data_IF_735275839270
#
_entry.id   IF_735275839270
#
_cell.length_a   1.000
_cell.length_b   1.000
_cell.length_c   1.000
_cell.angle_alpha   90.00
_cell.angle_beta   90.00
_cell.angle_gamma   90.00
#
_symmetry.space_group_name_H-M   'P 1'
#
loop_
_entity.id
_entity.type
_entity.pdbx_description
1 polymer ?
#
# COMPACT_ATOMS: atom_id res chain seq x y z
N UNK A 1 -9.58 15.18 -0.57
CA UNK A 1 -10.63 14.48 0.09
C UNK A 1 -9.85 14.01 1.60
N UNK A 2 -10.52 13.89 2.58
CA UNK A 2 -10.55 13.54 4.04
C UNK A 2 -10.92 11.98 3.71
N UNK A 3 -10.02 11.33 4.46
CA UNK A 3 -10.17 9.47 4.28
C UNK A 3 -11.88 9.82 4.35
N UNK A 4 -12.80 9.85 5.42
CA UNK A 4 -13.83 9.43 5.48
C UNK A 4 -14.80 10.09 3.96
N UNK A 5 -14.28 10.82 3.65
CA UNK A 5 -14.88 11.85 2.13
C UNK A 5 -14.47 10.88 0.88
N UNK A 6 -13.28 9.71 1.10
CA UNK A 6 -12.73 9.09 -0.18
C UNK A 6 -13.55 7.39 0.15
N UNK A 7 -13.95 7.19 1.42
CA UNK A 7 -14.64 6.23 1.65
C UNK A 7 -16.16 6.31 1.39
N UNK A 8 -16.86 7.87 1.50
CA UNK A 8 -18.30 7.90 1.14
C UNK A 8 -18.46 7.76 -0.25
N UNK A 9 -17.11 8.09 -1.34
CA UNK A 9 -17.44 8.23 -2.62
C UNK A 9 -17.23 6.66 -3.23
N UNK A 10 -16.22 5.70 -2.65
CA UNK A 10 -16.21 4.72 -3.03
C UNK A 10 -17.53 3.92 -2.86
N UNK A 11 -18.36 4.01 -1.43
CA UNK A 11 -19.79 3.27 -1.55
C UNK A 11 -20.74 3.53 -2.81
N UNK A 12 -20.31 4.35 -3.34
CA UNK A 12 -21.37 4.64 -4.45
C UNK A 12 -20.35 4.27 -5.94
N UNK A 13 -19.08 3.92 -5.75
CA UNK A 13 -18.68 3.64 -7.22
C UNK A 13 -18.49 1.69 -6.58
N UNK A 14 -18.35 1.63 -8.06
CA UNK A 14 -18.38 0.04 -8.74
C UNK A 14 -16.73 -0.56 -7.70
N UNK A 15 -15.98 -0.12 -7.13
CA UNK A 15 -15.42 -0.43 -6.06
C UNK A 15 -15.68 -0.42 -4.45
N UNK A 16 -16.66 -0.32 -4.14
CA UNK A 16 -17.45 -0.95 -3.05
C UNK A 16 -17.02 -1.83 -2.21
N UNK A 17 -17.11 -2.97 -3.23
CA UNK A 17 -16.84 -4.53 -2.79
C UNK A 17 -15.41 -4.71 -2.88
N UNK A 18 -14.57 -3.63 -2.88
CA UNK A 18 -12.95 -4.23 -2.82
C UNK A 18 -12.33 -3.34 -1.81
N UNK A 19 -13.18 -2.73 -0.66
CA UNK A 19 -12.60 -2.12 -0.01
C UNK A 19 -13.91 -2.18 1.74
N UNK A 20 -13.60 -2.35 2.54
CA UNK A 20 -14.21 -1.90 3.86
C UNK A 20 -15.48 -1.20 3.79
N UNK A 21 -16.47 -1.99 4.05
CA UNK A 21 -17.67 -1.17 4.06
C UNK A 21 -17.52 0.18 5.21
N UNK A 22 -18.02 1.28 4.82
CA UNK A 22 -17.78 2.83 5.51
C UNK A 22 -19.15 2.68 6.28
N UNK A 23 -19.36 3.37 7.28
CA UNK A 23 -21.00 3.25 7.89
C UNK A 23 -21.23 4.80 8.83
N UNK A 24 -20.01 5.44 8.22
CA UNK A 24 -20.17 6.80 8.68
C UNK A 24 -18.67 7.41 9.15
N UNK A 25 -19.17 8.82 9.98
CA UNK A 25 -17.95 9.28 10.98
C UNK A 25 -18.57 8.99 12.45
N UNK A 26 -18.05 8.87 13.33
CA UNK A 26 -18.57 8.39 14.96
C UNK A 26 -17.70 10.07 15.73
N UNK A 27 -17.70 10.33 16.91
CA UNK A 27 -17.89 11.32 17.51
C UNK A 27 -17.86 10.65 18.98
N UNK A 28 -15.71 9.94 19.36
CA UNK A 28 -15.79 9.68 20.91
C UNK A 28 -14.85 10.38 21.19
N UNK A 29 -14.35 10.44 22.72
CA UNK A 29 -13.72 10.49 23.58
C UNK A 29 -12.62 11.88 23.21
N UNK A 30 -13.97 12.89 23.01
CA UNK A 30 -12.98 13.93 21.86
C UNK A 30 -12.46 13.75 20.42
N UNK A 31 -12.96 13.00 20.07
CA UNK A 31 -12.13 12.86 18.58
C UNK A 31 -13.32 12.20 17.63
N UNK A 32 -13.06 12.64 16.49
CA UNK A 32 -14.08 11.83 15.24
C UNK A 32 -13.11 10.46 14.50
N UNK A 33 -13.84 9.53 14.50
CA UNK A 33 -13.16 8.27 13.80
C UNK A 33 -13.90 7.94 12.87
N UNK A 34 -13.44 6.62 12.12
CA UNK A 34 -13.89 6.59 10.55
C UNK A 34 -14.53 5.12 10.98
N UNK A 35 -15.57 4.79 10.72
CA UNK A 35 -16.29 3.58 11.26
C UNK A 35 -16.17 2.76 10.39
N UNK A 36 -15.32 1.52 9.86
CA UNK A 36 -15.42 0.78 8.75
C UNK A 36 -15.46 -0.80 9.36
N UNK A 37 -15.77 -1.52 8.33
CA UNK A 37 -16.04 -2.62 8.54
C UNK A 37 -14.77 -3.56 9.36
N UNK A 38 -15.10 -4.60 10.01
CA UNK A 38 -14.25 -5.05 10.40
C UNK A 38 -13.71 -6.26 9.69
N UNK A 39 -12.61 -6.29 8.65
CA UNK A 39 -12.58 -7.61 7.82
C UNK A 39 -12.19 -8.50 8.51
N UNK A 40 -11.87 -8.91 9.89
CA UNK A 40 -11.27 -10.59 10.86
C UNK A 40 -12.64 -10.83 10.76
N UNK A 41 -13.59 -10.20 10.75
CA UNK A 41 -14.60 -10.80 11.27
C UNK A 41 -15.51 -11.84 10.59
N UNK A 42 -14.72 -11.85 9.25
CA UNK A 42 -15.13 -12.72 7.90
C UNK A 42 -14.19 -14.13 7.88
N UNK A 43 -13.73 -14.51 9.10
CA UNK A 43 -12.55 -15.14 9.42
C UNK A 43 -12.32 -16.22 10.69
N UNK A 44 -12.31 -17.75 10.30
CA UNK A 44 -12.50 -18.13 12.11
C UNK A 44 -11.01 -18.79 12.20
N UNK A 45 -10.35 -18.75 13.87
CA UNK A 45 -9.17 -18.68 14.65
C UNK A 45 -8.44 -17.69 14.29
N UNK A 46 -7.32 -18.16 14.27
CA UNK A 46 -6.02 -17.26 14.09
C UNK A 46 -5.89 -17.11 12.56
N UNK A 47 -5.85 -15.15 12.62
CA UNK A 47 -5.69 -14.61 10.81
C UNK A 47 -4.25 -13.97 10.55
N UNK A 48 -3.97 -15.21 9.27
CA UNK A 48 -2.60 -14.22 8.73
C UNK A 48 -3.09 -12.88 8.39
N UNK A 49 -2.05 -12.14 8.34
CA UNK A 49 -2.37 -10.77 7.86
C UNK A 49 -1.36 -10.15 7.45
N UNK A 50 -1.20 -9.53 6.29
CA UNK A 50 0.15 -9.27 5.78
C UNK A 50 -0.95 -7.19 4.97
N UNK A 51 0.06 -6.91 5.22
CA UNK A 51 -0.11 -5.20 4.36
C UNK A 51 0.88 -5.08 3.59
N UNK A 52 -0.09 -5.19 1.95
CA UNK A 52 1.19 -4.52 0.94
C UNK A 52 0.71 -2.78 0.21
N UNK A 53 1.71 -2.16 0.76
CA UNK A 53 1.56 -0.81 0.13
C UNK A 53 1.91 -0.66 -1.09
N UNK A 54 0.99 -0.13 -1.77
CA UNK A 54 1.02 -0.40 -3.48
C UNK A 54 0.97 1.04 -4.23
N UNK A 55 1.69 0.89 -5.05
CA UNK A 55 1.76 2.49 -5.99
C UNK A 55 4.05 2.82 -5.98
N UNK A 56 4.07 3.17 -7.25
CA UNK A 56 5.54 3.28 -7.32
C UNK A 56 6.07 4.91 -6.57
N UNK A 57 4.94 5.15 -6.31
CA UNK A 57 5.44 6.48 -4.85
C UNK A 57 4.69 6.58 -3.90
N UNK A 58 4.93 7.29 -2.74
CA UNK A 58 4.62 7.17 -1.41
C UNK A 58 4.71 8.26 -0.76
N UNK A 59 4.54 9.27 -1.80
CA UNK A 59 4.84 10.45 -1.36
C UNK A 59 3.60 11.25 -2.59
N UNK A 60 2.51 12.52 -2.04
CA UNK A 60 1.87 13.62 -2.81
C UNK A 60 3.19 13.96 -4.06
N UNK A 61 2.27 14.95 -4.92
CA UNK A 61 3.03 15.69 -5.59
C UNK A 61 3.40 17.05 -4.81
N UNK A 62 2.08 17.23 -4.57
CA UNK A 62 2.63 18.76 -3.31
C UNK A 62 3.72 18.42 -1.97
N UNK A 63 3.61 17.29 -2.24
CA UNK A 63 4.61 17.23 -0.89
C UNK A 63 6.02 17.30 -1.48
N UNK A 64 6.51 16.61 -3.31
CA UNK A 64 7.43 16.31 -3.82
C UNK A 64 8.35 18.11 -4.01
N UNK A 65 7.58 19.03 -3.37
CA UNK A 65 7.66 20.41 -3.90
C UNK A 65 8.31 20.99 -2.24
N UNK A 66 8.24 20.46 -1.40
CA UNK A 66 8.63 21.13 -0.18
C UNK A 66 9.99 20.70 0.79
N UNK A 67 10.55 21.93 0.96
CA UNK A 67 11.86 22.50 0.83
C UNK A 67 12.36 21.50 2.68
N UNK A 68 11.14 21.52 3.43
CA UNK A 68 11.20 21.39 4.53
C UNK A 68 12.37 20.12 5.04
N UNK A 69 13.70 20.43 5.47
CA UNK A 69 14.15 19.55 6.51
C UNK A 69 13.34 18.90 7.76
N UNK A 70 13.98 17.67 7.73
CA UNK A 70 13.33 16.63 9.25
C UNK A 70 15.00 16.47 9.46
N UNK A 71 15.07 16.40 11.08
CA UNK A 71 15.99 15.25 11.33
C UNK A 71 15.40 13.88 12.11
N UNK A 72 14.37 13.80 12.35
CA UNK A 72 13.89 12.77 12.70
C UNK A 72 14.02 11.54 10.93
N UNK A 73 13.98 12.25 9.92
CA UNK A 73 13.82 11.07 8.74
C UNK A 73 14.87 10.52 8.12
N UNK A 74 15.98 11.76 8.81
CA UNK A 74 17.24 11.83 8.56
C UNK A 74 17.81 10.52 9.41
N UNK A 75 17.47 10.31 10.80
CA UNK A 75 18.28 9.28 11.91
C UNK A 75 17.45 8.18 11.23
N UNK A 76 16.31 7.82 10.52
CA UNK A 76 15.20 6.69 10.48
C UNK A 76 16.25 6.17 9.25
N UNK A 77 16.53 7.14 8.24
CA UNK A 77 17.10 6.65 7.01
C UNK A 77 18.78 6.33 7.21
N UNK A 78 19.41 6.10 8.03
CA UNK A 78 20.91 6.75 8.60
C UNK A 78 20.86 4.81 9.26
N UNK A 79 19.72 4.77 10.39
CA UNK A 79 19.24 3.48 10.88
C UNK A 79 19.16 2.23 9.96
N UNK A 80 18.55 2.80 8.40
CA UNK A 80 18.34 1.38 7.48
C UNK A 80 19.46 1.69 6.80
N UNK A 81 20.22 2.54 6.56
CA UNK A 81 21.60 2.42 5.79
C UNK A 81 22.25 3.39 6.02
N UNK A 82 23.74 2.92 6.94
CA UNK A 82 24.35 4.57 7.19
C UNK A 82 25.22 4.88 6.39
N UNK A 83 25.22 4.49 5.37
CA UNK A 83 26.05 5.32 3.86
C UNK A 83 25.07 5.60 2.88
N UNK A 84 23.58 5.74 3.42
CA UNK A 84 22.71 6.37 2.31
C UNK A 84 23.07 7.73 2.13
N UNK A 85 23.20 8.54 3.38
CA UNK A 85 23.41 10.01 3.68
C UNK A 85 24.68 11.01 2.39
N UNK A 86 24.30 12.09 1.85
CA UNK A 86 25.62 12.49 0.97
C UNK A 86 26.21 13.48 2.44
N UNK A 87 27.24 14.33 1.83
CA UNK A 87 28.39 14.62 3.02
C UNK A 87 27.30 16.28 3.09
N UNK A 88 25.99 16.56 2.17
CA UNK A 88 25.87 17.59 3.00
C UNK A 88 24.76 17.76 4.04
N UNK A 89 23.86 15.89 3.85
CA UNK A 89 22.56 15.66 4.54
C UNK A 89 23.33 14.92 5.86
N UNK A 90 24.74 14.57 6.01
CA UNK A 90 25.87 14.07 7.39
C UNK A 90 25.74 15.59 7.64
N UNK A 91 26.11 16.45 7.46
CA UNK A 91 26.75 17.85 7.95
C UNK A 91 25.31 18.49 8.16
N UNK A 92 24.52 18.46 7.95
CA UNK A 92 23.06 19.27 8.24
C UNK A 92 22.34 18.25 9.17
N UNK A 93 22.69 16.70 9.35
CA UNK A 93 22.14 15.94 10.39
C UNK A 93 20.08 15.65 9.76
N UNK A 94 19.84 16.10 8.90
CA UNK A 94 18.53 16.23 8.03
C UNK A 94 18.03 16.39 7.01
N UNK A 95 17.17 15.85 6.58
CA UNK A 95 16.70 15.72 5.10
C UNK A 95 15.37 15.93 4.80
N UNK A 96 14.86 16.67 3.52
CA UNK A 96 13.62 16.61 3.34
C UNK A 96 12.37 15.13 3.42
N UNK A 97 11.12 15.43 3.62
CA UNK A 97 10.62 14.28 3.31
C UNK A 97 10.50 13.61 1.98
N UNK A 98 10.69 14.13 0.89
CA UNK A 98 10.97 13.45 -0.13
C UNK A 98 11.94 12.64 -0.42
N UNK A 99 13.28 13.30 0.00
CA UNK A 99 14.50 12.44 0.01
C UNK A 99 14.45 11.41 0.90
N UNK A 100 13.43 10.94 2.02
CA UNK A 100 13.55 9.99 2.99
C UNK A 100 12.15 8.91 1.70
N UNK A 101 11.44 9.52 1.53
CA UNK A 101 10.21 8.73 0.73
C UNK A 101 11.34 7.86 -0.23
N UNK A 102 12.13 8.35 -1.43
CA UNK A 102 12.18 7.77 -2.41
C UNK A 102 13.84 7.08 -2.15
N UNK A 103 14.51 7.25 -0.43
CA UNK A 103 15.30 6.63 -0.25
C UNK A 103 14.31 4.80 -0.05
N UNK A 104 13.22 4.86 1.09
CA UNK A 104 12.78 4.01 1.32
C UNK A 104 11.94 3.28 -0.07
N UNK A 105 11.55 4.01 -1.06
CA UNK A 105 11.33 2.98 -2.30
C UNK A 105 12.59 3.11 -2.85
N UNK A 106 13.78 2.89 -2.91
CA UNK A 106 15.47 2.03 -3.64
C UNK A 106 15.52 1.21 -2.73
N UNK A 107 15.23 0.81 -1.46
CA UNK A 107 16.06 0.03 -0.20
C UNK A 107 14.62 -1.06 -0.28
N UNK A 108 13.68 -0.75 -0.69
CA UNK A 108 12.36 -1.68 -0.93
C UNK A 108 11.85 -1.94 -2.34
N UNK A 109 10.91 -2.80 -2.60
CA UNK A 109 10.53 -3.61 -4.02
C UNK A 109 9.44 -2.06 -4.81
N UNK A 110 9.33 -1.04 -3.93
CA UNK A 110 8.88 0.13 -4.41
C UNK A 110 9.36 0.51 -5.89
N UNK A 111 10.77 0.42 -5.81
CA UNK A 111 11.02 1.45 -7.02
C UNK A 111 11.12 0.50 -8.12
N UNK A 112 11.21 -0.98 -8.24
CA UNK A 112 11.24 -1.77 -9.01
C UNK A 112 9.98 -2.30 -9.40
N UNK A 113 8.67 -2.54 -8.22
CA UNK A 113 7.79 -3.53 -8.34
C UNK A 113 6.77 -2.99 -8.37
N UNK A 114 6.27 -1.53 -8.01
CA UNK A 114 5.77 -0.49 -7.52
C UNK A 114 4.67 -0.92 -6.09
N UNK A 115 5.60 -2.17 -5.43
CA UNK A 115 4.70 -2.21 -4.30
C UNK A 115 5.39 -2.59 -3.37
N UNK A 116 4.95 -2.79 -1.99
CA UNK A 116 6.13 -3.48 -0.98
C UNK A 116 5.56 -3.78 0.33
N UNK A 117 5.81 -5.15 0.68
CA UNK A 117 5.33 -5.18 1.77
C UNK A 117 5.92 -4.52 3.31
N UNK A 118 4.97 -4.22 4.01
CA UNK A 118 5.25 -3.07 5.26
C UNK A 118 4.96 -3.97 6.49
N UNK A 119 4.61 -5.10 6.70
CA UNK A 119 3.81 -5.51 7.49
C UNK A 119 3.51 -7.55 7.31
N UNK A 120 3.77 -8.10 8.17
CA UNK A 120 2.84 -9.78 7.90
C UNK A 120 2.63 -10.34 9.36
N UNK A 121 2.21 -11.26 9.29
CA UNK A 121 1.65 -11.79 10.73
C UNK A 121 1.07 -13.01 10.23
N UNK A 122 1.69 -13.98 10.68
CA UNK A 122 1.25 -15.40 10.03
C UNK A 122 0.33 -16.26 11.45
N UNK A 123 0.00 -17.30 11.54
CA UNK A 123 -1.13 -17.77 12.67
C UNK A 123 -0.08 -18.23 13.72
N UNK A 124 -0.03 -18.09 14.78
CA UNK A 124 0.38 -18.24 16.06
C UNK A 124 2.11 -17.31 16.26
N UNK A 125 2.09 -16.97 14.83
CA UNK A 125 3.15 -15.63 14.65
C UNK A 125 3.10 -14.15 15.51
N UNK A 126 4.30 -13.71 15.80
CA UNK A 126 4.27 -12.03 15.97
C UNK A 126 4.18 -11.31 14.53
N UNK A 127 3.82 -10.27 14.42
CA UNK A 127 3.58 -9.19 13.41
C UNK A 127 5.26 -8.46 13.44
N UNK A 128 5.42 -9.27 11.95
CA UNK A 128 6.93 -8.57 11.70
C UNK A 128 6.75 -7.08 10.86
N UNK A 129 7.63 -6.52 10.99
CA UNK A 129 7.87 -5.11 10.46
C UNK A 129 9.37 -4.90 9.98
N UNK A 130 10.18 -5.80 10.06
CA UNK A 130 11.65 -5.91 9.42
C UNK A 130 11.48 -6.27 8.20
N UNK A 131 10.50 -5.92 7.17
CA UNK A 131 10.65 -6.18 5.55
C UNK A 131 11.09 -4.50 4.76
N UNK A 132 11.68 -3.38 5.90
CA UNK A 132 12.27 -2.56 5.13
C UNK A 132 13.12 -2.67 3.80
N UNK A 133 14.29 -3.51 3.64
CA UNK A 133 15.10 -4.41 2.52
C UNK A 133 14.60 -5.38 1.77
N UNK A 134 13.30 -6.01 1.90
CA UNK A 134 12.72 -6.58 0.86
C UNK A 134 12.57 -6.05 -0.51
N UNK A 135 13.80 -6.15 -1.40
CA UNK A 135 13.34 -5.76 -2.52
C UNK A 135 14.07 -6.20 -4.15
N UNK A 136 14.48 -6.97 -4.03
CA UNK A 136 14.69 -8.07 -5.15
C UNK A 136 13.77 -9.04 -4.77
N UNK A 137 13.39 -9.66 -6.64
CA UNK A 137 11.92 -10.49 -6.42
C UNK A 137 12.25 -11.50 -5.85
N UNK A 138 13.47 -12.16 -5.92
CA UNK A 138 13.48 -13.26 -4.83
C UNK A 138 12.96 -13.09 -3.39
N UNK A 139 13.84 -11.60 -3.06
CA UNK A 139 13.37 -11.91 -1.70
C UNK A 139 12.18 -11.54 -1.21
N UNK A 140 11.41 -10.88 -2.25
CA UNK A 140 9.40 -11.02 -2.15
C UNK A 140 8.94 -12.49 -2.44
N UNK A 141 9.51 -12.91 -3.47
CA UNK A 141 8.98 -14.45 -3.81
C UNK A 141 9.13 -15.55 -2.44
N UNK A 142 10.17 -14.94 -1.51
CA UNK A 142 10.47 -15.97 -0.81
C UNK A 142 9.84 -15.11 0.59
N UNK A 143 9.49 -13.84 0.88
CA UNK A 143 8.39 -13.27 1.66
C UNK A 143 7.01 -13.94 1.66
N UNK A 144 6.44 -13.90 0.64
CA UNK A 144 4.94 -14.60 0.07
C UNK A 144 5.00 -16.09 0.30
N UNK A 145 6.06 -16.43 -0.11
CA UNK A 145 5.61 -17.66 0.11
C UNK A 145 6.15 -18.38 1.78
N UNK A 146 6.70 -17.36 2.36
CA UNK A 146 6.27 -17.70 3.96
C UNK A 146 5.51 -17.49 4.44
N UNK A 147 4.68 -16.34 3.83
CA UNK A 147 3.70 -16.30 4.45
C UNK A 147 2.35 -17.00 3.95
N UNK A 148 2.21 -17.54 3.24
CA UNK A 148 1.57 -19.00 2.48
C UNK A 148 1.83 -19.96 2.87
N UNK A 149 3.03 -20.60 3.75
CA UNK A 149 3.56 -21.53 3.98
C UNK A 149 2.68 -22.60 4.25
N UNK A 150 1.82 -23.60 3.43
CA UNK A 150 1.27 -24.61 4.22
C UNK A 150 -0.32 -24.22 3.73
N UNK A 151 -0.16 -23.23 2.95
CA UNK A 151 -1.82 -22.58 2.60
C UNK A 151 -1.46 -22.16 1.13
N UNK A 152 -1.39 -23.28 0.04
CA UNK A 152 -1.17 -22.75 -1.19
C UNK A 152 -3.26 -22.45 -1.53
N UNK A 153 -3.85 -23.21 -1.02
CA UNK A 153 -5.31 -23.11 -1.57
C UNK A 153 -5.83 -21.16 -1.23
N UNK A 154 -5.40 -20.44 0.30
CA UNK A 154 -5.60 -19.27 0.42
C UNK A 154 -4.73 -18.36 -0.99
N UNK A 155 -3.66 -18.74 -0.75
CA UNK A 155 -2.99 -17.90 -2.10
C UNK A 155 -2.98 -18.19 -3.55
N UNK A 156 -3.84 -19.02 -3.96
CA UNK A 156 -4.82 -18.81 -5.38
C UNK A 156 -6.21 -17.86 -5.26
N UNK A 157 -6.82 -18.46 -3.70
CA UNK A 157 -7.72 -17.46 -3.66
C UNK A 157 -7.61 -15.98 -3.55
N UNK A 158 -6.20 -15.73 -3.02
CA UNK A 158 -5.60 -14.34 -3.29
C UNK A 158 -5.94 -13.68 -4.62
N UNK A 159 -4.66 -14.68 -5.29
CA UNK A 159 -4.49 -13.89 -6.94
C UNK A 159 -6.23 -13.48 -7.31
N UNK A 160 -7.05 -14.80 -7.50
CA UNK A 160 -8.38 -14.52 -7.79
C UNK A 160 -8.53 -13.34 -7.68
N UNK A 161 -8.86 -12.79 -6.26
CA UNK A 161 -9.02 -12.05 -5.54
C UNK A 161 -8.45 -10.75 -6.00
N UNK A 162 -7.55 -10.30 -6.04
CA UNK A 162 -6.36 -9.41 -6.83
C UNK A 162 -6.72 -9.13 -8.29
N UNK A 163 -7.03 -10.27 -9.06
CA UNK A 163 -7.27 -10.25 -10.65
C UNK A 163 -8.72 -9.05 -10.31
N UNK A 164 -9.81 -9.64 -9.76
CA UNK A 164 -10.72 -9.02 -9.72
C UNK A 164 -10.66 -7.81 -8.85
N UNK A 165 -9.85 -7.66 -8.33
CA UNK A 165 -9.42 -5.61 -7.33
C UNK A 165 -8.95 -4.79 -8.62
N UNK A 166 -7.89 -5.48 -9.08
CA UNK A 166 -7.52 -5.12 -10.49
C UNK A 166 -8.53 -4.30 -11.61
N UNK A 167 -9.72 -5.65 -11.96
CA UNK A 167 -10.86 -5.14 -13.26
C UNK A 167 -11.88 -3.87 -12.81
N UNK A 168 -11.84 -4.11 -11.27
CA UNK A 168 -12.75 -3.02 -10.67
C UNK A 168 -11.99 -1.84 -10.30
N UNK A 169 -10.47 -1.50 -10.22
CA UNK A 169 -10.28 -0.60 -10.04
C UNK A 169 -10.10 0.09 -11.82
N UNK A 170 -9.55 -0.64 -12.02
CA UNK A 170 -9.64 0.01 -14.02
C UNK A 170 -10.88 0.34 -14.90
N UNK A 171 -12.03 0.05 -13.91
CA UNK A 171 -12.83 0.15 -14.43
C UNK A 171 -13.77 1.51 -13.65
N UNK A 172 -13.38 2.29 -12.92
CA UNK A 172 -13.50 2.81 -12.05
C UNK A 172 -13.71 4.19 -12.00
N UNK A 173 -14.16 4.94 -12.71
CA UNK A 173 -14.29 6.46 -12.28
C UNK A 173 -13.85 7.32 -11.07
N UNK A 174 -14.26 6.58 -10.10
CA UNK A 174 -13.64 7.24 -8.71
C UNK A 174 -11.92 7.21 -9.45
N UNK A 175 -11.28 5.99 -9.80
CA UNK A 175 -9.79 5.70 -9.42
C UNK A 175 -9.73 6.82 -10.75
N UNK A 176 -9.51 6.54 -11.86
CA UNK A 176 -9.15 6.94 -13.20
C UNK A 176 -9.12 9.12 -12.49
N UNK A 177 -9.84 9.43 -11.81
CA UNK A 177 -9.71 10.58 -11.31
C UNK A 177 -9.33 11.33 -10.02
N UNK A 178 -8.29 10.06 -9.30
CA UNK A 178 -7.78 10.55 -7.88
C UNK A 178 -6.26 9.85 -8.17
N UNK A 179 -5.07 10.43 -7.40
CA UNK A 179 -4.02 10.40 -7.08
C UNK A 179 -3.97 8.98 -5.84
N UNK A 180 -3.85 8.01 -6.20
CA UNK A 180 -4.05 6.78 -5.14
C UNK A 180 -2.44 6.73 -4.33
N UNK A 181 -2.22 7.33 -3.32
CA UNK A 181 -0.48 7.08 -3.09
C UNK A 181 -0.79 6.63 -1.50
N UNK A 182 0.01 5.61 -1.30
CA UNK A 182 0.23 5.29 0.21
C UNK A 182 -1.10 4.23 0.76
N UNK A 183 -1.98 4.10 0.04
CA UNK A 183 -2.78 2.96 0.19
C UNK A 183 -2.22 1.64 0.09
N UNK A 184 -3.16 0.87 0.74
CA UNK A 184 -2.49 -0.86 0.82
C UNK A 184 -3.61 -2.16 0.15
N UNK A 185 -3.10 -2.77 0.01
CA UNK A 185 -4.04 -3.91 -0.19
C UNK A 185 -3.81 -4.82 1.00
N UNK A 186 -4.79 -5.17 1.96
CA UNK A 186 -4.55 -5.98 2.89
C UNK A 186 -4.97 -7.21 2.22
N UNK A 187 -4.25 -8.28 2.52
CA UNK A 187 -4.84 -9.85 2.42
C UNK A 187 -4.71 -10.62 4.15
N UNK A 188 -5.85 -11.08 3.64
CA UNK A 188 -5.92 -11.98 4.79
C UNK A 188 -6.41 -13.56 4.26
N UNK A 189 -6.13 -14.49 5.46
CA UNK A 189 -6.44 -15.82 5.51
C UNK A 189 -6.46 -16.48 6.81
N UNK A 190 -7.49 -17.37 7.26
CA UNK A 190 -7.46 -18.16 8.07
C UNK A 190 -6.83 -19.94 8.19
N UNK A 191 -7.24 -20.56 9.05
CA UNK A 191 -6.80 -21.66 8.93
C UNK A 191 -7.38 -23.03 8.30
N UNK A 192 -8.69 -22.62 7.33
CA UNK A 192 -9.06 -23.30 6.52
C UNK A 192 -9.02 -22.79 5.32
N UNK A 193 -8.32 -21.96 5.01
CA UNK A 193 -7.60 -21.34 3.61
C UNK A 193 -8.79 -20.56 3.06
N UNK A 194 -9.79 -19.84 3.90
CA UNK A 194 -10.76 -18.73 3.49
C UNK A 194 -9.73 -17.65 3.81
N UNK A 195 -9.57 -16.77 2.33
CA UNK A 195 -8.92 -15.69 1.96
C UNK A 195 -9.68 -14.54 1.85
N UNK A 196 -9.31 -13.57 1.52
CA UNK A 196 -9.62 -12.44 1.40
C UNK A 196 -8.57 -10.92 1.09
N UNK A 197 -8.90 -10.25 0.25
CA UNK A 197 -8.05 -8.88 0.06
C UNK A 197 -9.06 -7.60 -0.10
N UNK A 198 -8.49 -6.62 0.72
CA UNK A 198 -9.28 -5.61 0.31
C UNK A 198 -8.07 -4.14 0.29
N UNK A 199 -8.79 -3.08 -0.40
CA UNK A 199 -7.61 -1.76 -0.79
C UNK A 199 -8.21 -1.05 0.88
N UNK A 200 -7.13 -0.76 1.56
CA UNK A 200 -6.94 0.10 2.74
C UNK A 200 -6.10 1.33 2.44
N UNK A 201 -6.50 2.35 3.82
CA UNK A 201 -5.59 3.68 4.28
C UNK A 201 -5.70 4.36 3.23
N UNK A 202 -6.96 5.52 2.48
CA UNK A 202 -7.49 6.33 1.80
C UNK A 202 -6.55 7.67 2.26
N UNK A 203 -6.23 7.90 3.40
CA UNK A 203 -5.78 9.22 3.99
C UNK A 203 -4.96 10.24 2.83
N UNK A 204 -4.11 9.82 2.15
CA UNK A 204 -3.72 10.03 1.31
C UNK A 204 -4.18 10.39 -0.89
N UNK A 205 -5.26 9.84 -0.50
CA UNK A 205 -5.85 9.74 -2.06
C UNK A 205 -6.69 11.05 -2.00
N UNK A 206 -5.86 11.79 -3.27
CA UNK A 206 -6.24 12.99 -3.63
C UNK A 206 -6.99 13.22 -5.45
N UNK A 207 -8.30 13.92 -5.12
CA UNK A 207 -8.95 13.97 -6.46
C UNK A 207 -7.89 14.82 -7.53
N UNK A 208 -7.60 14.31 -8.37
CA UNK A 208 -7.60 15.53 -9.17
C UNK A 208 -7.99 16.55 -9.97
N UNK A 209 -7.72 17.73 -10.53
CA UNK A 209 -8.26 18.19 -11.55
C UNK A 209 -9.17 17.71 -12.79
N UNK A 210 -9.87 18.72 -12.65
CA UNK A 210 -11.74 18.43 -13.73
C UNK A 210 -11.18 17.60 -15.20
N UNK A 211 -9.87 18.14 -15.48
CA UNK A 211 -9.51 17.83 -16.92
C UNK A 211 -8.50 16.89 -16.97
N UNK A 212 -7.90 16.30 -15.52
CA UNK A 212 -6.79 15.23 -15.50
C UNK A 212 -7.25 14.03 -15.23
N UNK A 213 -7.32 13.14 -15.70
CA UNK A 213 -7.52 11.66 -15.61
C UNK A 213 -6.18 10.83 -15.15
N UNK A 214 -5.65 9.68 -14.84
CA UNK A 214 -4.50 8.87 -14.88
C UNK A 214 -5.27 7.65 -15.59
N UNK A 215 -4.05 6.75 -15.53
CA UNK A 215 -4.08 5.17 -15.86
C UNK A 215 -3.60 4.52 -15.35
N UNK A 216 -2.57 4.28 -13.87
CA UNK A 216 -2.33 3.99 -12.49
C UNK A 216 -1.45 2.81 -13.16
N UNK A 217 -0.96 3.25 -14.85
CA UNK A 217 -0.17 2.12 -15.09
C UNK A 217 1.06 2.44 -16.08
N UNK A 218 1.19 3.94 -16.12
CA UNK A 218 2.40 4.82 -17.02
C UNK A 218 3.14 4.85 -15.86
N UNK A 219 4.60 5.07 -16.21
CA UNK A 219 5.59 5.66 -14.94
C UNK A 219 5.25 6.94 -14.59
N UNK A 220 5.29 7.02 -13.40
CA UNK A 220 5.24 8.82 -12.57
C UNK A 220 6.23 9.99 -13.28
N UNK A 221 5.77 11.13 -13.81
CA UNK A 221 6.98 12.24 -13.67
C UNK A 221 6.14 13.35 -13.30
N UNK A 222 7.14 14.46 -12.67
CA UNK A 222 6.13 15.45 -11.98
C UNK A 222 5.09 15.92 -12.97
N UNK A 223 3.70 16.06 -12.59
CA UNK A 223 2.42 16.74 -13.11
C UNK A 223 1.95 15.85 -14.11
N UNK A 224 2.25 14.61 -14.14
CA UNK A 224 1.29 13.96 -14.84
C UNK A 224 0.61 13.16 -13.70
N UNK A 225 0.49 13.18 -12.43
CA UNK A 225 0.04 12.20 -11.48
C UNK A 225 -0.47 11.13 -11.35
N UNK A 226 0.31 10.42 -11.98
CA UNK A 226 0.32 8.50 -12.29
C UNK A 226 0.72 8.44 -10.96
N UNK A 227 0.78 6.95 -10.66
CA UNK A 227 1.00 6.36 -8.93
C UNK A 227 1.29 5.00 -9.49
N UNK A 228 1.45 4.81 -10.44
CA UNK A 228 1.69 2.95 -10.68
C UNK A 228 0.81 1.88 -10.06
N UNK A 229 -0.33 2.36 -9.27
CA UNK A 229 -0.61 1.23 -8.63
C UNK A 229 -1.32 -0.14 -9.45
N UNK A 230 -2.14 0.47 -10.81
CA UNK A 230 -1.99 -0.52 -11.59
C UNK A 230 -0.63 -1.67 -11.80
N UNK A 231 0.04 -0.67 -11.78
CA UNK A 231 1.58 -1.71 -12.37
C UNK A 231 2.27 -2.38 -11.17
N UNK A 232 1.70 -1.84 -9.67
CA UNK A 232 1.83 -2.57 -8.61
C UNK A 232 1.16 -3.77 -8.17
N UNK A 233 -0.13 -3.56 -8.56
CA UNK A 233 -0.79 -4.77 -8.73
C UNK A 233 -0.72 -6.18 -9.84
N UNK A 234 -0.51 -5.68 -10.67
CA UNK A 234 0.00 -6.46 -11.93
C UNK A 234 1.33 -7.46 -11.48
N UNK A 235 2.30 -6.92 -10.57
CA UNK A 235 3.41 -7.34 -10.44
C UNK A 235 3.05 -8.33 -9.09
N UNK A 236 2.10 -7.54 -7.92
CA UNK A 236 1.82 -8.60 -6.93
C UNK A 236 0.97 -9.85 -7.15
N UNK A 237 -0.05 -9.61 -8.22
CA UNK A 237 -0.25 -10.76 -8.76
C UNK A 237 0.74 -11.87 -9.85
N UNK A 238 1.40 -11.24 -10.55
CA UNK A 238 2.41 -12.26 -11.36
C UNK A 238 3.65 -12.97 -10.06
N UNK A 239 3.97 -12.19 -9.13
CA UNK A 239 4.38 -12.82 -8.11
C UNK A 239 3.78 -13.83 -7.43
N UNK A 240 3.01 -13.56 -7.04
CA UNK A 240 2.06 -14.77 -6.70
C UNK A 240 1.62 -15.95 -7.16
N UNK A 241 1.23 -15.76 -8.44
CA UNK A 241 1.19 -16.81 -9.64
C UNK A 241 2.51 -17.63 -9.72
N UNK A 242 3.72 -17.03 -9.34
CA UNK A 242 4.38 -17.61 -10.20
C UNK A 242 5.67 -18.21 -8.65
N UNK A 243 4.69 -18.23 -7.33
CA UNK A 243 5.28 -18.72 -6.15
C UNK A 243 5.17 -20.70 -5.71
N UNK A 244 5.52 -21.41 -7.02
CA UNK A 244 5.32 -22.51 -6.65
C UNK A 244 6.42 -23.14 -6.62
#
# INVERSE_FOLDING_TARGET
DTEARVYERLMQDGCREVVPAYYGEVYKDDKYYIELENLLTHFVGDVAVMDVKVGNRTFAEKEAINPKLRPDLYQKMVKVNPKAATEEEQKKQAITKVRYMTFREKESSTSAFSFRVEASKVPGGKTNKDLKTVRTWEQVLKTLGKFFKGHPAARDKIVERLQHIREKFAASDFFQRHEIVGSSILMLYDVEDNAGAWMIDFAKTAALPDDVSVTHAVPWELGNHEDGYLTGLDNLIKVLAFSL
#
